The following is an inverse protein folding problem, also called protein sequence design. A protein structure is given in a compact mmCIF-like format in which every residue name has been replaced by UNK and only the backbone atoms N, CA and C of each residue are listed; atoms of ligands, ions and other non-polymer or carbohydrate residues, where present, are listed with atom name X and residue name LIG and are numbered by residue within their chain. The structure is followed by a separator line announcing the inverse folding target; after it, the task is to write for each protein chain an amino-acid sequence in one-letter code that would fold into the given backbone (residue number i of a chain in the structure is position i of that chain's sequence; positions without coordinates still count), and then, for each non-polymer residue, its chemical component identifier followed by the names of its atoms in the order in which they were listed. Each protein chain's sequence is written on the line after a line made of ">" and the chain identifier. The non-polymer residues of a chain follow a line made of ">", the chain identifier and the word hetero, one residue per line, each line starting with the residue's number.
data_IF_256782569232
#
_entry.id   IF_256782569232
#
_cell.length_a   1.000
_cell.length_b   1.000
_cell.length_c   1.000
_cell.angle_alpha   90.00
_cell.angle_beta   90.00
_cell.angle_gamma   90.00
#
_symmetry.space_group_name_H-M   'P 1'
#
loop_
_entity.id
_entity.type
_entity.pdbx_description
1 polymer ?
#
# COMPACT_ATOMS: atom_id res chain seq x y z
N UNK A 1 0.36 19.59 1.59
CA UNK A 1 -0.64 18.42 1.54
C UNK A 1 -0.84 18.14 2.90
N UNK A 2 -1.17 18.45 4.06
CA UNK A 2 -1.13 18.52 5.76
C UNK A 2 -2.50 18.04 5.87
N UNK A 3 -3.21 17.61 5.00
CA UNK A 3 -4.59 16.61 6.48
C UNK A 3 -4.58 15.63 6.04
N UNK A 4 -3.58 14.71 6.70
CA UNK A 4 -3.62 13.16 7.15
C UNK A 4 -2.83 12.76 8.14
N UNK A 5 -2.97 11.97 9.26
CA UNK A 5 -2.22 11.77 10.67
C UNK A 5 -1.83 13.14 11.47
N UNK A 6 -2.57 13.63 12.44
CA UNK A 6 -2.37 14.16 13.35
C UNK A 6 -2.07 13.38 14.70
N UNK A 7 -1.44 12.14 14.68
CA UNK A 7 -1.41 11.04 15.76
C UNK A 7 -2.19 10.74 16.58
N UNK A 8 -3.69 11.30 16.35
CA UNK A 8 -4.83 10.51 16.67
C UNK A 8 -5.61 9.94 15.53
N UNK A 9 -6.10 10.15 14.59
CA UNK A 9 -6.43 9.53 13.10
C UNK A 9 -5.85 9.19 12.75
N UNK A 10 -5.84 8.24 12.27
CA UNK A 10 -4.85 7.20 10.32
C UNK A 10 -5.20 8.29 9.10
N UNK A 11 -4.05 8.04 8.54
CA UNK A 11 -3.88 8.27 7.06
C UNK A 11 -4.06 8.06 6.00
N UNK A 12 -5.55 7.17 5.74
CA UNK A 12 -5.89 6.19 4.57
C UNK A 12 -4.89 6.75 2.92
N UNK A 13 -4.50 7.72 2.69
CA UNK A 13 -3.36 7.70 1.64
C UNK A 13 -1.81 7.14 1.87
N UNK A 14 -1.32 7.62 3.08
CA UNK A 14 0.05 7.25 3.18
C UNK A 14 -0.24 5.34 3.59
N UNK A 15 -1.53 5.22 4.19
CA UNK A 15 -1.57 3.69 4.44
C UNK A 15 -1.14 3.03 3.13
N UNK A 16 -2.56 3.56 1.88
CA UNK A 16 -2.49 2.83 0.41
C UNK A 16 -1.17 2.85 -0.17
N UNK A 17 -0.24 3.90 0.16
CA UNK A 17 1.05 4.26 -0.38
C UNK A 17 2.17 2.76 0.10
N UNK A 18 1.83 3.23 1.37
CA UNK A 18 2.84 2.15 1.90
C UNK A 18 2.73 0.31 1.87
N UNK A 19 0.91 0.11 1.33
CA UNK A 19 0.97 -1.07 0.85
C UNK A 19 0.85 -1.40 -0.20
N UNK A 20 1.23 -0.61 -1.26
CA UNK A 20 1.50 -0.67 -2.47
C UNK A 20 3.08 -0.98 -2.98
N UNK A 21 3.73 0.25 -2.07
CA UNK A 21 5.49 0.29 -2.27
C UNK A 21 5.89 -0.54 -1.75
N UNK A 22 5.01 -1.17 -0.05
CA UNK A 22 5.86 -2.29 0.54
C UNK A 22 5.41 -3.48 0.81
N UNK A 23 4.15 -3.75 -0.06
CA UNK A 23 3.79 -4.88 0.27
C UNK A 23 3.81 -5.48 -1.46
N UNK A 24 3.57 -4.44 -2.21
CA UNK A 24 3.77 -5.03 -4.07
C UNK A 24 4.43 -4.70 -4.89
N UNK A 25 5.77 -3.48 -4.22
CA UNK A 25 6.86 -3.03 -4.96
C UNK A 25 6.51 -2.47 -5.91
N UNK A 26 5.28 -1.57 -6.20
CA UNK A 26 4.65 -0.88 -7.36
C UNK A 26 4.17 0.75 -6.88
N UNK A 27 5.03 1.71 -6.24
CA UNK A 27 4.78 2.54 -5.22
C UNK A 27 3.47 3.92 -6.46
N UNK A 28 2.63 4.47 -5.69
CA UNK A 28 1.71 5.42 -6.93
C UNK A 28 3.13 6.45 -7.28
N UNK A 29 2.71 6.92 -8.33
CA UNK A 29 2.92 7.85 -9.05
C UNK A 29 3.02 9.08 -8.06
N UNK A 30 4.41 10.23 -7.67
CA UNK A 30 4.53 11.14 -7.16
C UNK A 30 3.54 12.20 -7.10
N UNK A 31 2.75 12.90 -6.31
CA UNK A 31 1.59 14.11 -6.67
C UNK A 31 2.03 14.92 -7.52
N UNK A 32 1.38 15.41 -8.38
CA UNK A 32 2.10 16.31 -9.44
C UNK A 32 2.21 17.79 -8.28
N UNK A 33 3.04 18.69 -9.25
CA UNK A 33 3.65 19.47 -8.44
C UNK A 33 2.43 20.93 -8.54
N UNK A 34 2.20 21.77 -7.31
CA UNK A 34 1.24 22.69 -7.34
C UNK A 34 -0.32 22.30 -7.42
N UNK A 35 -0.69 21.04 -6.79
CA UNK A 35 -1.67 21.00 -6.57
C UNK A 35 -2.57 21.95 -5.51
N UNK A 36 -3.69 22.45 -5.91
CA UNK A 36 -4.20 23.74 -5.02
C UNK A 36 -5.22 22.73 -3.63
N UNK A 37 -5.00 23.10 -2.41
CA UNK A 37 -5.52 22.35 -1.29
C UNK A 37 -7.04 22.42 -1.87
N UNK A 38 -7.83 21.20 -1.75
CA UNK A 38 -9.11 21.44 -1.69
C UNK A 38 -9.87 21.93 -0.17
N UNK A 39 -9.25 22.15 0.90
CA UNK A 39 -9.70 22.58 1.92
C UNK A 39 -9.93 24.01 1.89
N UNK A 40 -9.54 24.73 1.05
CA UNK A 40 -9.82 26.29 1.15
C UNK A 40 -11.66 26.58 0.42
N UNK A 41 -11.49 25.60 -0.40
CA UNK A 41 -12.97 25.71 -1.44
C UNK A 41 -14.17 25.54 -0.90
N UNK A 42 -14.44 24.71 0.17
CA UNK A 42 -15.35 24.00 0.92
C UNK A 42 -15.28 24.08 2.16
N UNK A 43 -16.75 24.85 2.83
CA UNK A 43 -17.12 25.17 3.70
C UNK A 43 -16.83 24.16 5.06
N UNK A 44 -16.47 23.99 5.85
CA UNK A 44 -16.33 22.59 7.29
C UNK A 44 -16.05 22.22 6.19
N UNK A 45 -15.07 21.43 5.28
CA UNK A 45 -14.01 20.83 4.76
C UNK A 45 -12.95 20.01 6.30
N UNK A 46 -13.25 20.47 7.13
CA UNK A 46 -12.40 19.82 8.49
C UNK A 46 -13.43 19.62 9.29
N UNK A 47 -14.29 19.62 8.83
CA UNK A 47 -15.62 18.86 9.83
C UNK A 47 -16.05 17.31 9.23
N UNK A 48 -15.98 17.30 7.95
CA UNK A 48 -16.02 15.64 6.95
C UNK A 48 -15.18 14.76 7.62
N UNK A 49 -15.54 13.12 7.81
CA UNK A 49 -14.78 12.52 7.69
C UNK A 49 -13.90 12.44 6.49
N UNK A 50 -12.84 11.61 6.96
CA UNK A 50 -11.52 11.74 5.77
C UNK A 50 -12.27 11.18 4.10
N UNK A 51 -13.18 10.12 4.39
CA UNK A 51 -13.91 9.39 3.40
C UNK A 51 -14.47 10.56 2.38
N UNK A 52 -15.15 11.64 2.81
CA UNK A 52 -15.76 12.77 2.59
C UNK A 52 -15.03 13.16 1.88
N UNK A 53 -14.21 13.99 2.94
CA UNK A 53 -13.09 14.48 2.27
C UNK A 53 -12.08 14.06 0.98
N UNK A 54 -11.94 13.31 0.82
CA UNK A 54 -11.38 12.26 -0.16
C UNK A 54 -12.43 12.17 -1.53
N UNK A 55 -13.79 11.94 -1.13
CA UNK A 55 -14.46 12.01 -2.10
C UNK A 55 -14.70 13.50 -2.61
N UNK A 56 -14.63 14.85 -2.03
CA UNK A 56 -14.63 16.22 -2.49
C UNK A 56 -13.67 16.17 -3.27
N UNK A 57 -12.64 16.24 -2.87
CA UNK A 57 -11.01 16.09 -3.69
C UNK A 57 -10.73 15.34 -4.79
N UNK A 58 -11.94 14.13 -5.12
CA UNK A 58 -11.56 13.54 -5.83
C UNK A 58 -12.50 14.01 -6.91
N UNK A 59 -13.57 15.32 -6.98
CA UNK A 59 -14.39 15.71 -7.89
C UNK A 59 -14.21 16.25 -8.77
N UNK A 60 -12.72 16.71 -8.78
CA UNK A 60 -11.76 17.31 -9.74
C UNK A 60 -11.15 16.13 -10.63
N UNK A 61 -11.48 16.09 -11.87
CA UNK A 61 -11.25 14.56 -13.16
C UNK A 61 -9.52 14.43 -12.69
N UNK A 62 -9.12 15.41 -12.72
CA UNK A 62 -7.27 15.26 -12.73
C UNK A 62 -6.63 14.73 -11.25
N UNK A 63 -8.14 14.68 -10.47
CA UNK A 63 -7.19 14.35 -8.86
C UNK A 63 -7.85 12.79 -8.80
N UNK A 64 -8.91 12.37 -9.49
CA UNK A 64 -9.89 11.47 -9.01
C UNK A 64 -9.20 10.31 -10.28
N UNK A 65 -8.41 10.85 -11.42
CA UNK A 65 -7.36 8.96 -11.96
C UNK A 65 -6.65 8.67 -11.23
N UNK A 66 -5.54 9.87 -10.34
CA UNK A 66 -4.89 8.72 -10.04
C UNK A 66 -5.04 8.48 -8.59
N UNK A 67 -6.10 9.03 -7.72
CA UNK A 67 -6.67 8.51 -6.36
C UNK A 67 -7.48 7.42 -6.89
N UNK A 68 -8.14 6.88 -7.77
CA UNK A 68 -9.02 5.72 -7.96
C UNK A 68 -8.08 4.61 -7.94
N UNK A 69 -6.80 4.55 -7.97
CA UNK A 69 -5.58 3.14 -8.02
C UNK A 69 -5.52 3.48 -6.05
N UNK A 70 -5.40 4.31 -5.65
CA UNK A 70 -4.74 4.87 -4.26
C UNK A 70 -5.53 4.44 -2.91
N UNK A 71 -6.71 5.78 -3.25
CA UNK A 71 -7.65 5.89 -1.43
C UNK A 71 -8.15 4.29 -1.32
N UNK A 72 -8.90 2.92 -2.34
CA UNK A 72 -9.14 2.05 -1.87
C UNK A 72 -8.19 1.25 -0.95
N UNK A 73 -7.22 1.04 -0.91
CA UNK A 73 -5.93 0.44 -0.23
C UNK A 73 -5.89 1.20 1.23
N UNK A 74 -6.01 2.22 1.36
CA UNK A 74 -5.92 2.81 2.39
C UNK A 74 -7.41 2.90 3.53
N UNK A 75 -8.31 2.69 2.53
CA UNK A 75 -9.76 3.36 3.05
C UNK A 75 -10.03 1.56 3.69
N UNK A 76 -9.78 0.72 3.31
CA UNK A 76 -9.26 -1.03 3.80
C UNK A 76 -9.25 -0.66 5.33
N UNK A 77 -8.26 0.33 5.61
CA UNK A 77 -7.51 0.04 7.14
C UNK A 77 -8.31 1.07 7.78
N UNK A 78 -9.55 1.90 7.82
CA UNK A 78 -9.87 2.87 8.26
C UNK A 78 -10.33 2.40 9.73
N UNK A 79 -11.13 1.13 9.67
CA UNK A 79 -11.12 0.07 10.66
C UNK A 79 -10.06 0.27 11.86
N UNK A 80 -9.16 0.99 11.80
CA UNK A 80 -7.53 1.17 12.48
C UNK A 80 -7.10 2.20 12.73
N UNK A 81 -7.01 3.05 13.94
CA UNK A 81 -6.58 4.08 14.66
C UNK A 81 -5.18 4.29 14.30
N UNK A 82 -4.66 5.99 14.51
CA UNK A 82 -3.27 6.08 13.80
C UNK A 82 -2.49 4.64 14.53
N UNK A 83 -2.21 4.42 15.59
CA UNK A 83 -1.54 3.55 16.38
C UNK A 83 -2.05 1.95 15.56
N UNK A 84 -2.66 1.39 14.92
CA UNK A 84 -2.96 0.28 14.65
C UNK A 84 -4.54 -0.46 15.80
N UNK A 85 -4.76 0.43 16.80
CA UNK A 85 -6.02 -0.28 17.08
C UNK A 85 -7.64 -0.42 16.47
N UNK A 86 -8.40 -1.09 16.72
CA UNK A 86 -9.44 -1.42 16.14
C UNK A 86 -10.46 0.18 16.87
N UNK A 87 -11.31 0.81 15.52
CA UNK A 87 -12.36 1.66 15.72
C UNK A 87 -13.29 1.58 15.23
N UNK A 88 -14.51 1.97 15.69
CA UNK A 88 -15.61 2.40 15.00
C UNK A 88 -16.02 3.73 14.23
N UNK A 89 -15.20 4.85 15.27
CA UNK A 89 -15.34 6.31 15.11
C UNK A 89 -14.16 7.04 14.82
N UNK A 90 -13.88 8.06 14.13
CA UNK A 90 -12.61 8.83 14.09
C UNK A 90 -12.31 9.52 15.98
N UNK A 91 -11.09 9.44 16.33
CA UNK A 91 -10.87 9.95 17.18
C UNK A 91 -11.18 11.49 17.81
N UNK A 92 -11.02 12.28 17.15
CA UNK A 92 -11.26 13.81 16.60
C UNK A 92 -12.90 14.11 16.79
N UNK A 93 -12.94 13.71 15.33
CA UNK A 93 -14.20 14.03 14.93
C UNK A 93 -15.72 13.01 15.38
N UNK A 94 -15.11 12.40 15.88
CA UNK A 94 -16.18 10.95 16.98
C UNK A 94 -17.37 10.22 15.48
N UNK A 95 -16.56 10.51 13.86
CA UNK A 95 -17.82 10.07 13.06
C UNK A 95 -17.71 8.72 13.24
N UNK A 96 -18.65 7.90 12.23
CA UNK A 96 -18.09 6.41 11.93
C UNK A 96 -17.42 6.43 11.08
N UNK A 97 -16.66 5.36 11.28
CA UNK A 97 -15.61 5.03 9.96
C UNK A 97 -16.34 3.88 9.18
N UNK A 98 -15.99 3.45 8.06
CA UNK A 98 -16.38 2.42 7.19
C UNK A 98 -15.25 1.97 6.27
N UNK A 99 -14.74 0.70 6.22
CA UNK A 99 -13.95 0.02 5.78
C UNK A 99 -14.32 -0.08 4.43
N UNK A 100 -15.40 0.04 3.88
CA UNK A 100 -15.79 -0.58 2.64
C UNK A 100 -15.23 -0.09 1.24
N UNK A 101 -14.84 -0.75 0.25
CA UNK A 101 -14.07 -0.18 -0.69
C UNK A 101 -14.03 -0.97 -1.82
N UNK A 102 -14.06 -0.30 -3.03
CA UNK A 102 -13.67 -1.00 -4.65
C UNK A 102 -12.00 -0.87 -5.13
N UNK A 103 -11.20 -1.78 -5.33
CA UNK A 103 -9.96 -2.03 -5.49
C UNK A 103 -10.39 -2.03 -6.91
N UNK A 104 -9.04 -1.51 -7.82
CA UNK A 104 -8.96 -1.67 -8.91
C UNK A 104 -9.34 -2.81 -9.30
N UNK A 105 -9.78 -3.35 -10.66
CA UNK A 105 -10.23 -4.30 -11.29
C UNK A 105 -12.14 -5.06 -10.62
N UNK A 106 -12.91 -3.96 -10.05
CA UNK A 106 -13.80 -3.69 -9.60
C UNK A 106 -13.87 -5.08 -8.40
N UNK A 107 -12.87 -5.09 -7.63
CA UNK A 107 -12.77 -5.78 -6.41
C UNK A 107 -13.50 -5.04 -5.35
N UNK A 108 -14.49 -5.86 -4.85
CA UNK A 108 -14.88 -5.27 -3.41
C UNK A 108 -14.51 -5.55 -2.52
N UNK A 109 -14.31 -4.82 -1.19
CA UNK A 109 -13.40 -5.55 -0.18
C UNK A 109 -14.15 -5.06 1.11
N UNK A 110 -14.55 -5.47 2.29
CA UNK A 110 -14.69 -5.03 3.12
C UNK A 110 -13.43 -4.89 4.50
N UNK A 111 -12.93 -4.11 4.76
CA UNK A 111 -11.64 -4.18 6.02
C UNK A 111 -10.88 -4.86 5.27
N UNK A 112 -9.58 -5.11 6.37
CA UNK A 112 -8.51 -5.75 6.34
C UNK A 112 -8.52 -7.17 5.96
N UNK A 113 -9.47 -7.74 6.31
CA UNK A 113 -9.45 -9.54 6.23
C UNK A 113 -9.90 -9.69 5.36
N UNK A 114 -10.82 -8.40 4.07
CA UNK A 114 -10.95 -8.84 2.66
C UNK A 114 -9.52 -8.42 2.16
N UNK A 115 -9.19 -7.34 2.03
CA UNK A 115 -7.99 -7.36 1.40
C UNK A 115 -6.77 -8.21 1.78
N UNK A 116 -6.62 -8.96 2.71
CA UNK A 116 -5.68 -9.93 3.04
C UNK A 116 -5.81 -10.92 1.74
N UNK A 117 -6.72 -11.58 1.96
CA UNK A 117 -7.70 -12.41 1.29
C UNK A 117 -7.51 -11.96 -0.50
N UNK A 118 -7.71 -10.67 -0.81
CA UNK A 118 -7.07 -10.18 -1.90
C UNK A 118 -5.90 -9.98 -2.52
N UNK A 119 -4.87 -9.58 -1.74
CA UNK A 119 -3.82 -9.98 -1.58
C UNK A 119 -2.74 -11.37 -2.16
N UNK A 120 -3.28 -12.01 -1.07
CA UNK A 120 -3.17 -13.40 -1.39
C UNK A 120 -3.69 -14.20 -3.09
N UNK A 121 -4.90 -14.09 -3.43
CA UNK A 121 -5.99 -14.54 -4.29
C UNK A 121 -5.00 -13.65 -5.54
N UNK A 122 -5.11 -12.47 -5.98
CA UNK A 122 -4.92 -11.95 -7.19
C UNK A 122 -3.77 -11.32 -7.00
N UNK A 123 -2.78 -10.92 -6.26
CA UNK A 123 -1.52 -10.40 -5.96
C UNK A 123 -0.56 -11.08 -5.32
N UNK A 124 -0.77 -12.41 -5.21
CA UNK A 124 0.18 -13.46 -4.60
C UNK A 124 1.28 -13.22 -5.37
N UNK A 125 2.09 -13.60 -6.45
CA UNK A 125 2.67 -13.53 -7.33
C UNK A 125 4.13 -11.94 -7.02
N UNK A 126 3.17 -10.90 -7.33
CA UNK A 126 3.06 -9.88 -6.96
C UNK A 126 4.03 -9.37 -5.45
N UNK A 127 3.27 -9.66 -4.82
CA UNK A 127 3.18 -9.88 -3.21
C UNK A 127 5.18 -10.69 -3.03
N UNK A 128 5.15 -11.63 -3.32
CA UNK A 128 5.81 -12.60 -3.24
C UNK A 128 7.35 -11.77 -4.29
N UNK A 129 7.26 -11.61 -5.61
CA UNK A 129 8.28 -10.48 -6.01
C UNK A 129 8.64 -9.52 -5.03
N UNK A 130 7.78 -8.50 -4.71
CA UNK A 130 8.22 -7.44 -3.77
C UNK A 130 8.98 -7.83 -2.66
N UNK A 131 8.72 -9.19 -2.13
CA UNK A 131 9.44 -9.82 -0.66
C UNK A 131 10.69 -10.00 -1.29
N UNK A 132 10.93 -11.34 -2.69
CA UNK A 132 12.03 -11.34 -2.82
C UNK A 132 12.98 -10.27 -3.18
N UNK A 133 12.65 -9.14 -3.78
CA UNK A 133 13.66 -8.25 -4.19
C UNK A 133 14.51 -7.12 -2.56
N UNK A 134 13.42 -7.32 -2.09
CA UNK A 134 13.71 -6.30 -0.46
C UNK A 134 14.33 -7.15 0.40
N UNK A 135 14.05 -9.12 0.20
CA UNK A 135 15.39 -9.49 0.72
C UNK A 135 16.69 -10.05 0.64
N UNK A 136 16.44 -9.76 -0.79
CA UNK A 136 17.62 -9.83 -1.34
C UNK A 136 18.58 -8.44 -1.63
N UNK A 137 17.48 -7.15 -1.36
CA UNK A 137 18.31 -6.08 -0.72
C UNK A 137 18.61 -6.07 0.24
N UNK A 138 18.56 -6.60 1.31
CA UNK A 138 18.82 -6.48 2.72
C UNK A 138 20.36 -7.51 2.82
N UNK A 139 20.07 -8.66 2.37
CA UNK A 139 21.17 -9.71 2.49
C UNK A 139 22.65 -9.15 1.32
N UNK A 140 22.20 -8.68 0.46
CA UNK A 140 23.09 -7.92 -0.40
C UNK A 140 23.86 -7.20 -0.29
N UNK A 141 23.10 -6.32 1.05
CA UNK A 141 23.58 -4.57 1.91
C UNK A 141 23.73 -3.84 0.85
N UNK A 142 23.24 -3.74 -0.56
CA UNK A 142 23.17 -2.69 -1.73
C UNK A 142 21.71 -2.68 -2.22
N UNK A 143 21.45 -1.92 -2.60
CA UNK A 143 20.14 -1.40 -3.90
C UNK A 143 20.83 -2.49 -5.00
N UNK A 144 19.55 -3.44 -5.08
CA UNK A 144 19.46 -3.93 -6.40
C UNK A 144 19.85 -3.29 -7.90
N UNK A 145 20.34 -3.67 -8.80
CA UNK A 145 20.41 -3.29 -10.02
C UNK A 145 19.74 -3.64 -11.50
N UNK A 146 19.52 -3.26 -12.34
CA UNK A 146 19.03 -4.31 -13.42
C UNK A 146 19.62 -5.57 -13.72
N UNK A 147 21.41 -5.82 -13.53
CA UNK A 147 21.62 -7.26 -13.51
C UNK A 147 21.08 -8.10 -12.70
N UNK A 148 20.61 -7.59 -11.56
CA UNK A 148 19.87 -8.32 -10.47
C UNK A 148 18.38 -8.88 -10.75
N UNK A 149 17.74 -8.48 -11.96
CA UNK A 149 16.37 -9.02 -12.04
C UNK A 149 16.41 -10.16 -12.50
N UNK A 150 17.14 -10.66 -13.77
CA UNK A 150 17.17 -12.22 -13.78
C UNK A 150 17.24 -13.35 -12.57
N UNK A 151 17.83 -13.01 -11.92
CA UNK A 151 18.05 -13.54 -10.06
C UNK A 151 16.71 -13.09 -9.38
N UNK A 152 16.02 -12.24 -9.44
CA UNK A 152 15.11 -11.46 -8.98
C UNK A 152 13.48 -12.91 -9.38
N UNK A 153 13.54 -12.92 -10.85
CA UNK A 153 12.45 -13.72 -11.34
C UNK A 153 12.62 -15.30 -10.95
N UNK A 154 14.13 -16.34 -10.86
CA UNK A 154 14.50 -16.91 -10.95
C UNK A 154 13.94 -17.44 -9.61
N UNK A 155 14.99 -16.65 -7.98
CA UNK A 155 14.30 -16.48 -6.89
C UNK A 155 13.06 -16.51 -6.68
N UNK A 156 11.97 -15.49 -7.68
CA UNK A 156 10.22 -15.73 -7.41
C UNK A 156 9.37 -17.07 -8.02
N UNK A 157 10.12 -17.86 -9.16
CA UNK A 157 9.78 -18.77 -9.28
C UNK A 157 10.26 -19.88 -8.60
N UNK A 158 11.50 -19.68 -8.13
CA UNK A 158 11.36 -21.18 -7.19
C UNK A 158 10.67 -20.78 -5.90
N UNK A 159 10.75 -19.58 -5.01
CA UNK A 159 9.89 -19.64 -3.85
C UNK A 159 8.22 -19.37 -4.00
N UNK A 160 7.86 -19.54 -5.25
CA UNK A 160 6.56 -20.11 -6.09
C UNK A 160 6.28 -21.70 -5.55
N UNK A 161 7.80 -22.35 -6.10
CA UNK A 161 7.25 -23.62 -6.41
C UNK A 161 7.59 -24.37 -5.26
N UNK A 162 8.29 -23.53 -4.21
CA UNK A 162 8.64 -24.37 -2.75
C UNK A 162 7.57 -23.67 -1.82
N UNK A 163 5.72 -23.47 -2.09
CA UNK A 163 5.19 -22.99 -1.75
C UNK A 163 5.04 -21.92 -0.46
N UNK A 164 6.21 -20.69 -1.32
CA UNK A 164 6.82 -19.44 -0.73
C UNK A 164 6.89 -19.78 0.74
N UNK A 165 8.22 -20.72 1.05
CA UNK A 165 8.62 -20.93 2.16
C UNK A 165 10.22 -20.14 2.15
N UNK A 166 9.88 -19.00 3.33
CA UNK A 166 11.23 -18.15 3.83
C UNK A 166 12.17 -18.75 3.80
N UNK A 167 12.15 -19.95 4.49
CA UNK A 167 13.22 -20.98 4.58
C UNK A 167 13.98 -21.56 3.27
N UNK A 168 13.01 -21.74 1.91
CA UNK A 168 14.23 -22.24 1.02
C UNK A 168 14.24 -21.04 0.04
N UNK A 169 13.78 -19.73 0.37
CA UNK A 169 14.11 -18.23 -0.25
C UNK A 169 15.18 -17.96 0.15
N UNK A 170 15.38 -18.24 1.56
CA UNK A 170 17.05 -18.10 2.81
C UNK A 170 17.69 -18.46 1.54
N UNK A 171 17.98 -19.63 1.77
CA UNK A 171 18.85 -20.71 1.67
C UNK A 171 19.22 -20.53 0.01
N UNK A 172 18.11 -20.23 -1.53
CA UNK A 172 18.92 -19.84 -2.66
C UNK A 172 19.29 -18.32 -2.73
N UNK A 173 18.94 -17.47 -1.83
CA UNK A 173 19.98 -15.88 -1.59
C UNK A 173 20.85 -16.24 -0.94
N UNK A 174 21.51 -16.71 0.00
CA UNK A 174 22.72 -17.36 0.16
C UNK A 174 23.60 -17.92 -0.63
N UNK A 175 23.19 -18.76 -1.18
CA UNK A 175 24.05 -19.61 -2.07
C UNK A 175 24.18 -19.33 -3.90
N UNK A 176 23.47 -18.09 -3.98
CA UNK A 176 23.34 -17.27 -5.23
C UNK A 176 24.55 -16.99 -5.68
N UNK A 177 24.92 -16.32 -6.45
CA UNK A 177 26.18 -16.00 -7.00
C UNK A 177 26.70 -14.55 -6.70
N UNK A 178 25.52 -13.47 -6.57
CA UNK A 178 25.90 -11.77 -5.93
C UNK A 178 25.85 -11.69 -4.86
N UNK A 179 25.41 -13.19 -3.46
CA UNK A 179 26.05 -13.16 -2.09
C UNK A 179 27.16 -13.70 -2.31
N UNK A 180 27.54 -14.96 -3.12
CA UNK A 180 29.06 -15.27 -2.58
C UNK A 180 29.94 -14.53 -3.19
N UNK A 181 29.81 -13.58 -4.06
CA UNK A 181 30.83 -13.24 -4.48
C UNK A 181 31.18 -11.34 -4.05
N UNK A 182 30.43 -11.39 -2.80
CA UNK A 182 30.97 -10.08 -1.69
C UNK A 182 32.33 -9.82 -1.69
#
# INVERSE_FOLDING_TARGET
>A
HLAGSDGADSHPIKRAVWIRERLLHDPPNPPPPDVPGVEKSVPNFEKLSIREQLAVHRKKEACADCHRGIDPWGIALEGYDAIGLFREKTARRKKRVSSETILPGNHEISGLADLQKYLLNERREQFAKALVSKLLTYALGRSLKLEDELLIEELSIDFAKDDYRLSGLMKNIVTSRPFLSR
#
